data_IF_675043921263
#
_entry.id   IF_675043921263
#
_cell.length_a   1.000
_cell.length_b   1.000
_cell.length_c   1.000
_cell.angle_alpha   90.00
_cell.angle_beta   90.00
_cell.angle_gamma   90.00
#
_symmetry.space_group_name_H-M   'P 1'
#
loop_
_entity.id
_entity.type
_entity.pdbx_description
1 polymer ?
#
# COMPACT_ATOMS: atom_id res chain seq x y z
N UNK A 1 -25.46 -46.67 16.31
CA UNK A 1 -25.64 -45.30 16.82
C UNK A 1 -24.15 -44.17 17.12
N UNK A 2 -23.56 -43.98 15.89
CA UNK A 2 -24.14 -42.21 15.09
C UNK A 2 -24.14 -41.66 16.50
N UNK A 3 -23.90 -40.49 16.84
CA UNK A 3 -23.46 -39.32 15.78
C UNK A 3 -22.11 -38.65 15.82
N UNK A 4 -21.57 -37.78 14.65
CA UNK A 4 -20.68 -36.59 14.49
C UNK A 4 -21.54 -35.02 15.50
N UNK A 5 -20.60 -34.35 15.93
CA UNK A 5 -21.07 -33.28 15.36
C UNK A 5 -19.46 -32.77 14.86
N UNK A 6 -19.51 -32.32 13.61
CA UNK A 6 -18.51 -31.08 12.66
C UNK A 6 -18.78 -29.96 13.51
N UNK A 7 -18.65 -28.99 13.80
CA UNK A 7 -18.48 -27.41 13.15
C UNK A 7 -18.22 -26.63 14.17
N UNK A 8 -17.33 -25.98 13.62
CA UNK A 8 -16.71 -24.55 13.61
C UNK A 8 -16.74 -23.70 15.44
N UNK A 9 -16.11 -23.88 15.85
CA UNK A 9 -15.84 -22.38 17.09
C UNK A 9 -14.38 -21.98 17.44
N UNK A 10 -13.63 -21.64 16.50
CA UNK A 10 -12.36 -20.83 16.27
C UNK A 10 -12.15 -19.75 15.92
N UNK A 11 -12.51 -18.80 16.66
CA UNK A 11 -12.43 -17.53 16.37
C UNK A 11 -12.55 -16.08 17.50
N UNK A 12 -12.11 -16.04 18.49
CA UNK A 12 -12.19 -14.77 18.89
C UNK A 12 -10.61 -14.74 19.77
N UNK A 13 -9.71 -14.50 19.29
CA UNK A 13 -8.81 -13.94 20.28
C UNK A 13 -7.75 -13.20 18.46
N UNK A 14 -7.99 -12.33 17.83
CA UNK A 14 -7.02 -11.74 16.92
C UNK A 14 -7.57 -10.66 16.98
N UNK A 15 -8.63 -9.74 17.90
CA UNK A 15 -8.92 -8.42 17.62
C UNK A 15 -8.27 -6.97 18.06
N UNK A 16 -7.42 -7.72 19.65
CA UNK A 16 -6.66 -6.75 20.20
C UNK A 16 -5.44 -6.40 19.50
N UNK A 17 -4.67 -6.99 18.84
CA UNK A 17 -3.60 -6.78 18.26
C UNK A 17 -3.43 -5.33 17.29
N UNK A 18 -5.04 -5.22 16.57
CA UNK A 18 -5.31 -4.21 15.92
C UNK A 18 -5.11 -2.61 16.34
N UNK A 19 -5.53 -2.47 17.33
CA UNK A 19 -5.58 -1.10 18.16
C UNK A 19 -3.93 -0.68 18.34
N UNK A 20 -3.47 -0.96 18.63
CA UNK A 20 -1.84 -0.45 18.64
C UNK A 20 -1.02 -0.03 17.65
N UNK A 21 -1.76 -0.11 16.90
CA UNK A 21 -0.76 0.02 15.12
C UNK A 21 -1.43 1.14 14.07
N UNK A 22 -2.74 1.71 15.49
CA UNK A 22 -3.25 3.30 15.03
C UNK A 22 -2.36 4.44 15.61
N UNK A 23 -0.84 4.01 15.92
CA UNK A 23 -0.09 5.27 16.22
C UNK A 23 1.14 5.58 14.97
N UNK A 24 1.30 4.57 13.69
CA UNK A 24 2.15 4.50 12.86
C UNK A 24 1.58 5.42 11.52
N UNK A 25 0.39 5.91 11.46
CA UNK A 25 -0.03 6.71 10.54
C UNK A 25 0.25 7.83 9.75
N UNK A 26 1.48 8.75 10.43
CA UNK A 26 1.79 9.90 9.71
C UNK A 26 3.12 9.74 9.59
N UNK A 27 2.96 9.31 8.00
CA UNK A 27 4.67 9.46 7.52
C UNK A 27 4.76 10.89 7.66
N UNK A 28 6.23 11.25 8.19
CA UNK A 28 6.59 12.95 8.73
C UNK A 28 6.69 13.46 6.97
N UNK A 29 5.71 14.72 6.44
CA UNK A 29 5.76 15.01 5.81
C UNK A 29 6.73 16.19 5.58
N UNK A 30 8.05 15.56 5.33
CA UNK A 30 9.46 16.25 5.03
C UNK A 30 10.05 16.78 3.75
N UNK A 31 10.62 17.58 3.42
CA UNK A 31 10.85 17.16 2.00
C UNK A 31 11.77 16.53 1.75
N UNK A 32 12.80 15.73 2.88
CA UNK A 32 13.94 15.06 2.56
C UNK A 32 13.37 13.53 2.58
N UNK A 33 11.89 13.52 3.39
CA UNK A 33 11.70 12.27 3.26
C UNK A 33 10.74 12.50 1.78
N UNK A 34 10.38 13.51 0.78
CA UNK A 34 9.44 13.71 0.03
C UNK A 34 10.38 13.08 -1.44
N UNK A 35 11.93 13.23 -1.17
CA UNK A 35 13.28 13.38 -2.10
C UNK A 35 13.64 11.25 -2.13
N UNK A 36 13.50 11.04 -0.97
CA UNK A 36 13.84 9.65 -0.75
C UNK A 36 12.98 9.02 -1.18
N UNK A 37 11.03 9.02 -1.21
CA UNK A 37 10.21 8.27 -1.56
C UNK A 37 10.17 8.52 -3.13
N UNK A 38 10.68 9.59 -3.53
CA UNK A 38 10.60 9.95 -4.58
C UNK A 38 11.75 8.94 -5.89
N UNK A 39 12.99 8.74 -5.02
CA UNK A 39 13.93 7.96 -5.60
C UNK A 39 12.98 6.45 -5.40
N UNK A 40 12.85 5.98 -4.58
CA UNK A 40 12.02 4.41 -4.43
C UNK A 40 11.01 4.12 -5.18
N UNK A 41 9.96 5.11 -5.81
CA UNK A 41 9.16 5.07 -6.29
C UNK A 41 9.67 5.17 -8.09
N UNK A 42 10.86 5.86 -8.10
CA UNK A 42 11.86 5.91 -9.56
C UNK A 42 12.22 4.48 -9.88
N UNK A 43 13.23 3.92 -8.76
CA UNK A 43 13.33 2.29 -8.89
C UNK A 43 12.25 1.64 -8.76
N UNK A 44 11.00 2.02 -8.25
CA UNK A 44 10.45 0.63 -8.30
C UNK A 44 9.26 0.48 -9.59
N UNK A 45 9.34 1.84 -10.11
CA UNK A 45 8.88 1.67 -11.25
C UNK A 45 9.90 0.99 -12.29
N UNK A 46 10.89 1.20 -12.32
CA UNK A 46 12.10 1.00 -13.51
C UNK A 46 11.95 -0.50 -13.07
N UNK A 47 11.81 -0.86 -12.25
CA UNK A 47 11.52 -2.42 -11.89
C UNK A 47 10.31 -3.17 -12.08
N UNK A 48 9.29 -2.51 -12.12
CA UNK A 48 8.29 -2.65 -12.87
C UNK A 48 7.98 -2.73 -14.67
N UNK A 49 8.95 -1.20 -15.33
CA UNK A 49 8.83 -1.44 -16.17
C UNK A 49 9.81 -2.88 -17.21
N UNK A 50 10.85 -3.08 -16.37
CA UNK A 50 11.36 -4.01 -17.02
C UNK A 50 11.08 -5.34 -16.80
N UNK A 51 9.74 -5.48 -16.13
CA UNK A 51 8.72 -6.62 -16.32
C UNK A 51 7.44 -6.66 -15.66
N UNK A 52 6.47 -5.94 -17.02
CA UNK A 52 5.14 -5.45 -16.34
C UNK A 52 4.37 -6.25 -16.09
N UNK A 53 4.23 -7.76 -16.46
CA UNK A 53 3.24 -8.62 -16.22
C UNK A 53 3.71 -9.11 -14.24
N UNK A 54 4.52 -8.55 -13.81
CA UNK A 54 5.15 -9.54 -12.57
C UNK A 54 4.40 -8.37 -11.54
N UNK A 55 2.74 -8.85 -11.26
CA UNK A 55 2.34 -8.41 -9.96
C UNK A 55 2.65 -7.98 -8.78
N UNK A 56 4.40 -8.90 -8.52
CA UNK A 56 4.55 -8.31 -7.22
C UNK A 56 5.37 -7.04 -7.42
N UNK A 57 6.04 -6.37 -8.73
CA UNK A 57 6.55 -5.28 -9.41
C UNK A 57 5.92 -4.28 -9.32
N UNK A 58 4.70 -4.67 -9.36
CA UNK A 58 3.18 -3.51 -9.80
C UNK A 58 2.39 -2.84 -8.74
N UNK A 59 2.55 -4.28 -7.31
CA UNK A 59 2.38 -3.62 -6.23
C UNK A 59 3.55 -3.07 -5.44
N UNK A 60 4.66 -3.37 -5.84
CA UNK A 60 5.55 -2.58 -4.78
C UNK A 60 5.57 -1.39 -5.14
N UNK A 61 5.59 -0.53 -7.14
CA UNK A 61 5.68 0.26 -7.59
C UNK A 61 4.47 1.60 -6.98
N UNK A 62 3.13 0.73 -6.65
CA UNK A 62 2.01 1.06 -6.42
C UNK A 62 2.05 1.78 -4.28
N UNK A 63 2.71 0.61 -4.11
CA UNK A 63 3.18 1.37 -2.67
C UNK A 63 4.23 1.84 -2.98
N UNK A 64 5.25 2.45 -3.11
CA UNK A 64 6.05 3.65 -3.35
C UNK A 64 4.85 4.91 -4.13
N UNK A 65 4.40 5.03 -5.03
CA UNK A 65 3.76 5.84 -5.35
C UNK A 65 2.73 6.20 -4.00
N UNK A 66 1.97 5.34 -3.23
CA UNK A 66 1.20 6.13 -2.13
C UNK A 66 2.53 6.92 -1.32
N UNK A 67 3.44 5.76 -1.33
CA UNK A 67 4.31 6.39 0.02
C UNK A 67 4.90 8.31 -0.30
N UNK A 68 5.07 8.18 -1.72
CA UNK A 68 5.31 9.74 -2.33
C UNK A 68 4.18 10.28 -2.26
N UNK A 69 2.99 10.14 -2.43
CA UNK A 69 1.70 10.65 -2.15
C UNK A 69 1.37 11.60 -0.55
N UNK A 70 1.90 10.35 0.17
CA UNK A 70 1.51 11.06 1.30
C UNK A 70 2.78 11.48 2.05
N UNK A 71 3.88 11.43 1.92
CA UNK A 71 5.31 12.33 2.20
C UNK A 71 5.49 13.64 0.87
N UNK A 72 4.81 13.75 0.22
CA UNK A 72 4.40 14.95 -0.69
C UNK A 72 3.60 15.91 -1.36
N UNK A 73 2.39 15.98 0.13
CA UNK A 73 0.97 16.31 -0.24
C UNK A 73 0.86 17.64 -0.87
N UNK A 74 1.89 18.51 -0.76
CA UNK A 74 1.97 19.68 -1.47
C UNK A 74 2.40 19.87 -2.88
N UNK A 75 3.36 18.54 -3.63
CA UNK A 75 3.32 18.22 -5.11
C UNK A 75 2.46 18.18 -5.74
N UNK A 76 1.55 16.87 -5.21
CA UNK A 76 0.13 16.39 -5.78
C UNK A 76 -0.71 16.84 -5.22
N UNK A 77 -1.41 17.62 -6.07
CA UNK A 77 -2.83 18.15 -5.92
C UNK A 77 -3.30 18.29 -7.07
N UNK A 78 -5.16 18.40 -6.79
CA UNK A 78 -5.54 18.77 -7.80
C UNK A 78 -6.12 17.26 -8.70
N UNK A 79 -5.89 17.27 -10.05
CA UNK A 79 -6.00 16.16 -11.48
C UNK A 79 -4.89 15.38 -11.22
N UNK A 80 -3.92 15.46 -10.10
CA UNK A 80 -2.72 14.25 -10.28
C UNK A 80 -2.80 13.58 -9.27
N UNK A 81 -4.03 14.06 -8.26
CA UNK A 81 -4.43 13.51 -6.95
C UNK A 81 -5.18 12.39 -7.54
N UNK A 82 -6.05 12.77 -8.55
CA UNK A 82 -7.47 11.82 -9.11
C UNK A 82 -6.62 10.90 -9.74
N UNK A 83 -5.32 10.77 -10.72
CA UNK A 83 -4.74 10.21 -11.97
C UNK A 83 -4.35 9.05 -11.01
N UNK A 84 -3.56 9.27 -9.40
CA UNK A 84 -2.74 8.52 -8.87
C UNK A 84 -3.53 7.69 -7.92
N UNK A 85 -5.39 8.37 -7.49
CA UNK A 85 -5.83 6.99 -7.21
C UNK A 85 -6.40 6.01 -8.17
N UNK A 86 -6.61 6.75 -8.91
CA UNK A 86 -7.51 5.93 -10.55
C UNK A 86 -6.42 4.32 -10.34
N UNK A 87 -4.62 4.83 -10.72
CA UNK A 87 -3.67 4.11 -10.60
C UNK A 87 -3.24 3.01 -9.62
N UNK A 88 -3.79 3.69 -8.18
CA UNK A 88 -3.50 2.90 -6.84
C UNK A 88 -4.65 1.87 -6.99
N UNK A 89 -6.02 2.12 -7.43
CA UNK A 89 -7.36 1.36 -7.42
C UNK A 89 -7.10 0.45 -8.82
N UNK A 90 -6.47 0.50 -9.96
CA UNK A 90 -5.84 -0.21 -10.90
C UNK A 90 -5.43 -1.49 -10.52
N UNK A 91 -6.02 -2.94 -10.92
CA UNK A 91 -5.55 -4.26 -10.83
C UNK A 91 -4.15 -4.23 -11.14
N UNK A 92 -3.41 -4.69 -10.50
CA UNK A 92 -1.98 -5.50 -11.04
C UNK A 92 -2.52 -6.51 -11.68
N UNK A 93 -1.57 -6.81 -13.05
CA UNK A 93 -1.71 -8.13 -13.66
C UNK A 93 -1.64 -9.06 -12.95
#
# INVERSE_FOLDING_TARGET
MENKPKTLLKISTYVFFGLLLSCSGKKDVSPANCEASGERASAALNAYIADPENKTKCEAYKSALRDIFQSCPTYYTGATKQSMEELLAATCP
#
